data_IF_181126882321
#
_entry.id   IF_181126882321
#
_cell.length_a   1.000
_cell.length_b   1.000
_cell.length_c   1.000
_cell.angle_alpha   90.00
_cell.angle_beta   90.00
_cell.angle_gamma   90.00
#
_symmetry.space_group_name_H-M   'P 1'
#
loop_
_entity.id
_entity.type
_entity.pdbx_description
1 polymer ?
#
# COMPACT_ATOMS: atom_id res chain seq x y z
N UNK A 1 19.78 -3.09 -11.51
CA UNK A 1 19.83 -1.69 -11.19
C UNK A 1 19.25 -1.54 -9.70
N UNK A 2 20.75 -0.99 -9.26
CA UNK A 2 20.79 -1.08 -7.43
C UNK A 2 19.75 0.17 -7.49
N UNK A 3 18.76 0.14 -6.56
CA UNK A 3 17.91 1.42 -6.09
C UNK A 3 17.92 1.91 -4.98
N UNK A 4 19.00 3.47 -5.28
CA UNK A 4 19.85 3.72 -4.37
C UNK A 4 18.78 4.47 -3.56
N UNK A 5 19.13 4.99 -2.11
CA UNK A 5 18.27 5.78 -1.62
C UNK A 5 16.85 5.17 -1.24
N UNK A 6 16.44 3.73 -1.49
CA UNK A 6 15.12 3.14 -1.04
C UNK A 6 15.11 3.63 0.24
N UNK A 7 15.31 3.97 1.30
CA UNK A 7 15.19 3.90 2.46
C UNK A 7 14.30 5.33 2.52
N UNK A 8 15.26 6.62 2.15
CA UNK A 8 14.75 7.83 1.63
C UNK A 8 13.39 7.71 1.44
N UNK A 9 12.80 6.59 0.20
CA UNK A 9 11.56 6.71 -0.27
C UNK A 9 10.39 6.23 0.21
N UNK A 10 10.16 4.74 1.69
CA UNK A 10 9.84 4.53 2.14
C UNK A 10 8.69 5.34 2.91
N UNK A 11 8.94 6.05 3.22
CA UNK A 11 8.12 7.61 3.71
C UNK A 11 7.57 7.98 3.36
N UNK A 12 7.54 8.38 1.65
CA UNK A 12 6.42 8.96 0.72
C UNK A 12 6.19 7.71 0.34
N UNK A 13 5.81 6.35 0.53
CA UNK A 13 5.15 5.24 0.17
C UNK A 13 4.11 4.78 1.08
N UNK A 14 3.53 6.03 2.06
CA UNK A 14 2.84 5.15 3.20
C UNK A 14 1.58 6.00 3.18
N UNK A 15 0.47 5.94 2.92
CA UNK A 15 -1.27 6.51 3.31
C UNK A 15 -1.94 5.55 4.41
N UNK A 16 -2.85 6.18 5.22
CA UNK A 16 -3.38 5.84 5.95
C UNK A 16 -4.97 5.61 5.59
N UNK A 17 -5.15 4.46 6.41
CA UNK A 17 -6.51 3.59 6.09
C UNK A 17 -7.91 4.18 5.92
N UNK A 18 -7.78 5.41 6.50
CA UNK A 18 -9.22 6.01 6.69
C UNK A 18 -8.96 6.90 5.80
N UNK A 19 -7.95 7.03 4.45
CA UNK A 19 -7.85 7.91 3.20
C UNK A 19 -8.62 7.57 2.21
N UNK A 20 -8.15 8.47 0.75
CA UNK A 20 -9.21 7.80 -0.06
C UNK A 20 -7.96 7.29 -1.39
N UNK A 21 -8.80 6.27 -2.49
CA UNK A 21 -7.63 6.50 -3.65
C UNK A 21 -7.08 7.16 -4.21
N UNK A 22 -7.16 8.23 -4.37
CA UNK A 22 -6.33 9.11 -5.02
C UNK A 22 -4.96 9.45 -4.25
N UNK A 23 -5.14 9.41 -2.85
CA UNK A 23 -3.89 9.57 -2.11
C UNK A 23 -2.91 8.35 -2.22
N UNK A 24 -3.11 7.13 -2.62
CA UNK A 24 -2.67 5.70 -2.87
C UNK A 24 -2.41 5.67 -3.87
N UNK A 25 -3.09 6.73 -4.96
CA UNK A 25 -2.54 6.49 -6.52
C UNK A 25 -1.09 7.68 -6.67
N UNK A 26 -1.38 9.08 -5.65
CA UNK A 26 -0.32 9.83 -5.41
C UNK A 26 1.01 9.23 -4.87
N UNK A 27 0.73 8.68 -3.88
CA UNK A 27 1.92 8.16 -3.61
C UNK A 27 2.93 6.57 -4.25
N UNK A 28 1.73 6.13 -5.15
CA UNK A 28 2.72 5.26 -5.97
C UNK A 28 3.47 6.01 -6.68
N UNK A 29 3.05 6.78 -7.94
CA UNK A 29 3.14 7.53 -8.54
C UNK A 29 4.65 8.85 -8.17
N UNK A 30 4.46 9.16 -7.22
CA UNK A 30 6.00 9.88 -6.24
C UNK A 30 6.68 8.70 -6.01
N UNK A 31 6.46 7.81 -5.19
CA UNK A 31 7.45 6.96 -4.73
C UNK A 31 8.17 5.51 -5.58
N UNK A 32 7.90 5.69 -6.54
CA UNK A 32 8.34 5.05 -7.71
C UNK A 32 8.85 3.54 -7.95
N UNK A 33 7.91 3.16 -7.04
CA UNK A 33 8.46 1.75 -6.40
C UNK A 33 6.85 1.12 -6.78
N UNK A 34 5.91 1.36 -7.67
CA UNK A 34 4.62 0.46 -7.95
C UNK A 34 3.64 0.26 -6.63
N UNK A 35 3.80 0.70 -5.53
CA UNK A 35 3.79 -0.15 -4.32
C UNK A 35 3.51 1.15 -3.42
N UNK A 36 2.37 0.89 -2.50
CA UNK A 36 2.08 2.22 -0.90
C UNK A 36 2.01 0.97 0.00
N UNK A 37 2.25 1.54 1.00
CA UNK A 37 1.97 0.44 2.21
C UNK A 37 0.84 1.44 3.06
N UNK A 38 -0.05 0.62 3.48
CA UNK A 38 -1.31 1.15 4.16
C UNK A 38 -1.33 0.94 5.85
N UNK A 39 -1.59 1.93 6.62
CA UNK A 39 -1.03 1.75 8.03
C UNK A 39 -2.49 2.33 8.84
N UNK A 40 -2.65 1.75 10.19
CA UNK A 40 -3.40 2.27 10.70
C UNK A 40 -3.12 4.22 11.22
N UNK A 41 -4.24 5.00 11.29
CA UNK A 41 -3.81 6.56 11.30
C UNK A 41 -2.82 6.96 12.53
N UNK A 42 -2.93 6.39 13.90
CA UNK A 42 -2.28 6.78 15.28
C UNK A 42 -1.49 5.79 15.73
N UNK A 43 -1.53 4.85 15.33
CA UNK A 43 -0.15 3.39 15.17
C UNK A 43 0.84 3.38 14.66
N UNK A 44 0.52 3.75 13.51
CA UNK A 44 1.56 3.67 12.04
C UNK A 44 1.35 2.15 12.06
N UNK A 45 0.64 1.13 12.58
CA UNK A 45 1.05 -0.19 12.68
C UNK A 45 0.84 -0.46 11.20
N UNK A 46 1.61 -1.40 9.74
CA UNK A 46 1.47 -1.95 8.77
C UNK A 46 -0.12 -2.56 8.70
N UNK A 47 -0.53 -2.55 7.95
CA UNK A 47 -2.22 -2.91 7.51
C UNK A 47 -1.90 -4.33 5.93
N UNK A 48 -1.33 -3.22 5.13
CA UNK A 48 -1.22 -4.16 4.00
C UNK A 48 -0.73 -3.50 2.88
N UNK A 49 0.59 -4.10 1.95
CA UNK A 49 0.73 -3.29 0.56
C UNK A 49 -0.41 -3.30 -0.69
N UNK A 50 -0.36 -2.40 -1.34
CA UNK A 50 -1.39 -1.80 -2.02
C UNK A 50 -0.65 -1.70 -3.34
N UNK A 51 -0.50 -1.94 -4.38
CA UNK A 51 -0.56 -1.97 -6.11
C UNK A 51 -1.03 -1.41 -6.52
N UNK A 52 -0.40 -0.69 -7.93
CA UNK A 52 -1.13 0.15 -8.73
C UNK A 52 -2.55 -1.09 -9.37
N UNK A 53 -2.16 -2.11 -9.44
CA UNK A 53 -2.81 -3.66 -10.18
C UNK A 53 -4.23 -3.14 -8.57
N UNK A 54 -4.36 -2.68 -7.73
CA UNK A 54 -5.23 -2.97 -6.59
C UNK A 54 -5.66 -1.79 -6.77
N UNK A 55 -5.46 -0.98 -6.93
CA UNK A 55 -5.73 0.73 -8.00
C UNK A 55 -6.67 0.71 -8.71
N UNK A 56 -5.96 -0.52 -10.14
CA UNK A 56 -6.59 -0.37 -11.74
C UNK A 56 -7.97 -1.21 -11.02
N UNK A 57 -8.12 -2.63 -10.67
CA UNK A 57 -8.63 -3.14 -10.31
C UNK A 57 -10.17 -2.77 -9.40
N UNK A 58 -9.93 -1.67 -8.22
CA UNK A 58 -11.30 -1.11 -7.99
C UNK A 58 -11.45 -0.66 -8.82
N UNK A 59 -11.07 0.46 -9.54
CA UNK A 59 -11.75 1.68 -10.95
C UNK A 59 -12.38 0.65 -11.50
N UNK A 60 -12.07 -0.39 -11.73
CA UNK A 60 -13.14 -1.41 -12.87
C UNK A 60 -14.01 -1.76 -12.08
N UNK A 61 -14.39 -2.16 -10.93
CA UNK A 61 -15.58 -2.14 -9.33
C UNK A 61 -16.20 -1.56 -8.90
N UNK A 62 -16.07 0.29 -10.37
CA UNK A 62 -17.05 1.26 -9.89
C UNK A 62 -16.44 2.35 -9.17
N UNK A 63 -15.31 1.68 -7.92
CA UNK A 63 -15.06 2.62 -6.74
C UNK A 63 -14.60 4.05 -7.80
N UNK A 64 -13.95 5.32 -7.30
CA UNK A 64 -13.55 6.13 -7.47
C UNK A 64 -12.89 6.72 -7.38
N UNK A 65 -12.28 8.15 -7.25
CA UNK A 65 -10.55 7.94 -6.89
C UNK A 65 -11.50 8.42 -5.17
N UNK A 66 -12.00 9.28 -4.62
CA UNK A 66 -12.45 8.92 -3.58
C UNK A 66 -13.27 8.24 -2.65
N UNK A 67 -13.10 6.99 -3.60
CA UNK A 67 -13.23 5.98 -2.41
C UNK A 67 -12.67 5.66 -1.18
N UNK A 68 -12.95 5.38 0.03
CA UNK A 68 -11.74 5.03 0.68
C UNK A 68 -10.98 3.52 0.33
N UNK A 69 -9.54 4.02 0.95
CA UNK A 69 -8.30 3.00 0.69
C UNK A 69 -8.93 1.94 1.50
N UNK A 70 -9.52 1.20 2.17
CA UNK A 70 -10.25 0.14 3.08
C UNK A 70 -10.55 -0.89 1.81
N UNK A 71 -11.05 0.11 0.61
CA UNK A 71 -11.58 -1.12 -0.40
C UNK A 71 -10.42 -1.59 -0.93
N UNK A 72 -9.46 -1.13 -1.21
CA UNK A 72 -8.30 -1.99 -1.65
C UNK A 72 -7.39 -2.98 -0.96
N UNK A 73 -8.02 -3.11 0.45
CA UNK A 73 -7.20 -3.37 1.35
C UNK A 73 -7.89 -5.38 0.83
N UNK A 74 -7.03 -5.99 0.53
CA UNK A 74 -7.56 -7.71 0.66
C UNK A 74 -7.81 -8.39 1.89
N UNK A 75 -8.63 -8.57 2.12
CA UNK A 75 -9.03 -9.88 3.33
C UNK A 75 -8.17 -10.95 3.35
N UNK A 76 -7.47 -11.67 2.32
CA UNK A 76 -6.74 -12.53 1.85
C UNK A 76 -4.92 -11.85 2.39
N UNK A 77 -4.80 -10.78 2.63
CA UNK A 77 -3.49 -10.25 3.07
C UNK A 77 -2.63 -11.52 3.69
N UNK A 78 -1.18 -12.20 3.04
CA UNK A 78 -0.64 -12.42 4.05
C UNK A 78 0.65 -11.93 4.18
N UNK A 79 0.77 -11.65 5.69
CA UNK A 79 1.42 -10.61 6.48
C UNK A 79 2.85 -11.67 6.80
N UNK A 80 4.17 -11.56 6.87
CA UNK A 80 5.13 -12.43 7.29
C UNK A 80 5.70 -11.18 8.31
N UNK A 81 5.97 -11.93 9.48
CA UNK A 81 7.05 -11.02 10.32
C UNK A 81 8.60 -11.14 10.30
N UNK A 82 9.26 -10.55 10.76
CA UNK A 82 10.81 -10.63 10.96
C UNK A 82 11.59 -11.74 11.36
N UNK A 83 10.80 -12.17 11.61
CA UNK A 83 11.50 -13.86 12.23
C UNK A 83 10.75 -15.01 12.55
N UNK A 84 9.84 -14.94 10.99
CA UNK A 84 9.59 -16.13 10.16
C UNK A 84 10.56 -16.40 9.23
N UNK A 85 10.69 -17.69 9.01
CA UNK A 85 11.51 -18.37 7.18
C UNK A 85 10.74 -18.20 6.48
N UNK A 86 11.37 -18.70 5.26
CA UNK A 86 10.70 -18.53 3.92
C UNK A 86 9.32 -19.67 3.87
N UNK A 87 9.63 -20.67 4.57
CA UNK A 87 8.76 -21.54 4.81
C UNK A 87 7.64 -21.21 5.42
N UNK A 88 7.49 -20.59 6.07
CA UNK A 88 6.59 -20.40 7.23
C UNK A 88 5.38 -18.81 6.69
N UNK A 89 5.80 -18.44 5.59
CA UNK A 89 5.27 -17.47 4.86
C UNK A 89 4.43 -18.13 3.45
#
# INVERSE_FOLDING_TARGET
>A
VEIKDYKKRIPLMKVRSNGIIRDAAKAIAEGLLGTVIVVEPDSERFISVVTDGDIRRALMYEYSADSPVSVLISEDSVTANIHMTAEEI
#
